data_IF_483575526700
#
_entry.id   IF_483575526700
#
_cell.length_a   1.000
_cell.length_b   1.000
_cell.length_c   1.000
_cell.angle_alpha   90.00
_cell.angle_beta   90.00
_cell.angle_gamma   90.00
#
_symmetry.space_group_name_H-M   'P 1'
#
loop_
_entity.id
_entity.type
_entity.pdbx_description
1 polymer ?
#
# COMPACT_ATOMS: atom_id res chain seq x y z
N UNK A 1 6.76 9.49 11.59
CA UNK A 1 6.80 8.03 10.73
C UNK A 1 8.10 8.01 9.81
N UNK A 2 8.88 7.60 9.44
CA UNK A 2 10.09 7.90 8.58
C UNK A 2 9.77 6.73 7.25
N UNK A 3 9.19 7.06 6.07
CA UNK A 3 9.09 6.32 4.38
C UNK A 3 10.90 6.17 4.31
N UNK A 4 10.99 4.56 4.31
CA UNK A 4 12.03 4.52 3.36
C UNK A 4 12.06 3.51 2.45
N UNK A 5 12.73 3.42 1.05
CA UNK A 5 12.19 2.63 -0.19
C UNK A 5 12.64 1.66 0.30
N UNK A 6 11.90 0.17 0.47
CA UNK A 6 12.62 -0.93 0.96
C UNK A 6 12.24 -1.94 -0.77
N UNK A 7 13.05 -2.47 -1.25
CA UNK A 7 13.25 -3.78 -2.23
C UNK A 7 12.07 -5.03 -2.01
N UNK A 8 11.21 -5.13 -2.92
CA UNK A 8 9.84 -5.98 -3.03
C UNK A 8 10.42 -7.18 -2.94
N UNK A 9 11.33 -7.79 -2.68
CA UNK A 9 11.81 -8.83 -2.28
C UNK A 9 12.67 -8.96 -1.15
N UNK A 10 12.49 -7.86 -0.34
CA UNK A 10 12.34 -8.25 0.90
C UNK A 10 10.99 -7.42 1.87
N UNK A 11 9.75 -7.82 1.21
CA UNK A 11 8.42 -7.10 1.61
C UNK A 11 8.11 -8.69 2.20
N UNK A 12 7.43 -8.76 3.07
CA UNK A 12 6.89 -10.45 3.26
C UNK A 12 5.39 -9.61 3.84
N UNK A 13 4.36 -11.13 3.67
CA UNK A 13 2.83 -11.24 3.80
C UNK A 13 2.48 -11.34 5.18
N UNK A 14 2.47 -10.60 5.93
CA UNK A 14 2.01 -11.12 7.62
C UNK A 14 0.48 -11.02 7.64
N UNK A 15 -0.11 -12.39 7.82
CA UNK A 15 -1.23 -12.50 7.61
C UNK A 15 -2.25 -12.41 8.72
N UNK A 16 -1.43 -11.43 10.21
CA UNK A 16 -1.82 -10.52 10.92
C UNK A 16 -2.68 -8.95 10.75
N UNK A 17 -1.73 -8.24 9.19
CA UNK A 17 -1.99 -7.37 8.83
C UNK A 17 -2.81 -7.57 7.32
N UNK A 18 -2.43 -8.44 6.78
CA UNK A 18 -3.59 -8.35 5.72
C UNK A 18 -5.02 -8.34 6.29
N UNK A 19 -6.03 -7.64 5.46
CA UNK A 19 -7.37 -7.80 5.65
C UNK A 19 -7.32 -9.31 5.44
N UNK A 20 -8.03 -10.05 6.40
CA UNK A 20 -9.00 -11.56 6.62
C UNK A 20 -10.17 -11.88 5.99
N UNK A 21 -10.01 -12.11 4.63
CA UNK A 21 -11.62 -12.38 3.84
C UNK A 21 -11.16 -13.71 3.04
N UNK A 22 -12.49 -14.53 2.91
CA UNK A 22 -12.23 -15.82 1.56
C UNK A 22 -12.09 -15.72 0.25
N UNK A 23 -12.14 -14.67 -0.21
CA UNK A 23 -11.68 -13.61 -1.41
C UNK A 23 -10.60 -12.50 -1.16
N UNK A 24 -9.72 -12.20 -2.00
CA UNK A 24 -8.70 -11.43 -2.52
C UNK A 24 -9.62 -9.82 -2.58
N UNK A 25 -9.26 -8.96 -1.99
CA UNK A 25 -9.73 -7.70 -1.92
C UNK A 25 -9.34 -7.18 -3.45
N UNK A 26 -10.50 -6.32 -4.23
CA UNK A 26 -10.79 -5.87 -5.44
C UNK A 26 -9.23 -5.05 -5.19
N UNK A 27 -8.11 -4.66 -6.25
CA UNK A 27 -7.45 -3.81 -6.44
C UNK A 27 -7.49 -3.54 -7.65
N UNK A 28 -8.93 -3.10 -8.51
CA UNK A 28 -9.23 -2.69 -9.60
C UNK A 28 -8.51 -0.91 -9.56
N UNK A 29 -8.99 -0.63 -8.81
CA UNK A 29 -9.42 0.98 -8.49
C UNK A 29 -8.17 1.63 -8.48
N UNK A 30 -7.32 0.82 -7.73
CA UNK A 30 -5.72 1.54 -7.59
C UNK A 30 -4.46 1.52 -8.41
N UNK A 31 -4.97 0.23 -9.31
CA UNK A 31 -4.36 -0.30 -10.64
C UNK A 31 -3.72 0.82 -11.73
N UNK A 32 -4.63 1.56 -11.87
CA UNK A 32 -4.31 2.49 -12.94
C UNK A 32 -3.38 4.14 -12.51
N UNK A 33 -3.68 4.26 -10.68
CA UNK A 33 -2.75 5.43 -10.47
C UNK A 33 -1.30 4.59 -10.08
N UNK A 34 -1.48 3.55 -9.49
CA UNK A 34 -0.10 2.95 -9.33
C UNK A 34 0.94 2.97 -10.45
N UNK A 35 0.57 2.77 -11.76
CA UNK A 35 1.13 2.49 -13.02
C UNK A 35 1.23 3.88 -13.16
N UNK A 36 0.69 4.93 -12.94
CA UNK A 36 0.50 6.64 -13.63
C UNK A 36 1.54 6.87 -12.84
N UNK A 37 1.62 6.72 -11.53
CA UNK A 37 2.16 8.08 -10.32
C UNK A 37 2.79 6.94 -9.34
N UNK A 38 3.24 5.68 -9.22
CA UNK A 38 3.91 5.15 -8.22
C UNK A 38 2.62 5.20 -6.85
N UNK A 39 3.43 4.62 -5.98
CA UNK A 39 2.79 4.18 -4.51
C UNK A 39 2.50 5.64 -4.20
N UNK A 40 1.40 6.07 -3.50
CA UNK A 40 1.19 7.72 -2.96
C UNK A 40 0.53 7.20 -1.65
N UNK A 41 1.28 7.58 -0.38
CA UNK A 41 0.15 7.47 0.87
C UNK A 41 -0.16 8.96 0.84
N UNK A 42 -1.64 8.92 1.17
CA UNK A 42 -2.26 9.97 1.78
C UNK A 42 -1.79 10.25 3.62
N UNK A 43 -0.77 11.37 3.25
CA UNK A 43 -0.39 11.50 4.85
C UNK A 43 -1.81 12.29 5.32
N UNK A 44 -2.40 12.24 6.78
CA UNK A 44 -3.63 12.63 7.34
C UNK A 44 -2.93 13.78 7.97
N UNK A 45 -1.69 14.48 7.90
CA UNK A 45 -0.92 14.76 9.38
C UNK A 45 -1.54 16.50 8.53
N UNK A 46 -2.46 17.41 9.44
CA UNK A 46 -2.90 18.68 8.82
C UNK A 46 -1.56 19.62 8.68
N UNK A 47 -1.75 19.92 7.50
CA UNK A 47 -0.94 20.63 6.67
C UNK A 47 -1.15 21.98 7.67
N UNK A 48 -0.44 22.94 8.23
CA UNK A 48 -0.41 23.98 8.53
C UNK A 48 0.43 25.08 7.50
#
# INVERSE_FOLDING_TARGET
MKLDFIPLDRLCISKANMRWSKKAPDASDILPTVRRRGVIQLSTEPRI
#
